data_IF_053524515242
#
_entry.id   IF_053524515242
#
_cell.length_a   1.000
_cell.length_b   1.000
_cell.length_c   1.000
_cell.angle_alpha   90.00
_cell.angle_beta   90.00
_cell.angle_gamma   90.00
#
_symmetry.space_group_name_H-M   'P 1'
#
loop_
_entity.id
_entity.type
_entity.pdbx_description
1 polymer ?
#
# COMPACT_ATOMS: atom_id res chain seq x y z
N UNK A 1 -22.86 -7.03 4.56
CA UNK A 1 -22.22 -8.06 5.20
C UNK A 1 -21.17 -7.88 4.93
N UNK A 2 -19.81 -8.00 5.18
CA UNK A 2 -18.33 -7.80 4.96
C UNK A 2 -17.70 -9.25 4.36
N UNK A 3 -18.50 -10.04 4.78
CA UNK A 3 -18.47 -11.56 3.94
C UNK A 3 -19.08 -11.41 2.14
N UNK A 4 -20.08 -10.18 1.75
CA UNK A 4 -20.12 -10.37 0.88
C UNK A 4 -19.60 -9.14 0.24
N UNK A 5 -19.30 -8.60 1.26
CA UNK A 5 -17.75 -7.28 0.42
C UNK A 5 -16.66 -8.54 -0.03
N UNK A 6 -16.23 -9.51 0.57
CA UNK A 6 -15.31 -10.65 0.31
C UNK A 6 -15.73 -11.07 -0.71
N UNK A 7 -16.82 -11.85 -1.21
CA UNK A 7 -17.34 -12.79 -2.34
C UNK A 7 -17.05 -11.82 -3.18
N UNK A 8 -17.70 -10.22 -3.87
CA UNK A 8 -17.72 -9.48 -4.47
C UNK A 8 -16.30 -8.95 -5.04
N UNK A 9 -15.37 -9.10 -4.07
CA UNK A 9 -13.71 -8.95 -4.46
C UNK A 9 -12.88 -10.03 -5.43
N UNK A 10 -13.55 -11.17 -4.65
CA UNK A 10 -13.08 -12.81 -5.19
C UNK A 10 -13.99 -12.21 -7.04
N UNK A 11 -15.00 -12.15 -7.13
CA UNK A 11 -15.97 -12.42 -8.36
C UNK A 11 -15.00 -11.31 -8.97
N UNK A 12 -15.23 -10.29 -8.99
CA UNK A 12 -14.47 -9.03 -9.37
C UNK A 12 -13.13 -9.29 -10.19
N UNK A 13 -12.21 -10.05 -9.25
CA UNK A 13 -11.06 -10.89 -9.65
C UNK A 13 -10.65 -11.74 -10.26
N UNK A 14 -12.20 -12.78 -10.67
CA UNK A 14 -12.43 -13.74 -11.36
C UNK A 14 -12.09 -14.98 -10.60
N UNK A 15 -12.18 -14.75 -9.29
CA UNK A 15 -11.01 -16.13 -8.43
C UNK A 15 -12.72 -16.45 -7.66
N UNK A 16 -12.58 -17.41 -7.51
CA UNK A 16 -14.17 -18.27 -6.73
C UNK A 16 -13.11 -18.46 -5.61
N UNK A 17 -13.18 -17.27 -4.22
CA UNK A 17 -12.72 -17.77 -3.33
C UNK A 17 -14.16 -17.95 -1.99
N UNK A 18 -12.87 -19.20 -1.00
CA UNK A 18 -13.80 -19.70 0.16
C UNK A 18 -14.27 -18.98 0.82
N UNK A 19 -15.40 -19.51 1.96
CA UNK A 19 -16.53 -18.48 2.33
C UNK A 19 -15.12 -18.40 4.03
N UNK A 20 -15.64 -17.02 4.14
CA UNK A 20 -14.65 -16.08 5.31
C UNK A 20 -15.65 -16.01 6.59
N UNK A 21 -15.42 -16.63 7.46
CA UNK A 21 -16.03 -16.30 9.05
C UNK A 21 -15.67 -14.94 9.40
N UNK A 22 -16.29 -13.62 9.32
CA UNK A 22 -16.17 -12.29 10.08
C UNK A 22 -16.39 -12.56 10.99
N UNK A 23 -16.02 -11.73 12.16
CA UNK A 23 -16.07 -11.91 13.75
C UNK A 23 -15.62 -10.83 14.14
N UNK A 24 -16.65 -9.83 15.03
CA UNK A 24 -15.98 -8.35 15.55
C UNK A 24 -17.47 -7.14 14.46
N UNK A 25 -17.55 -6.14 14.87
CA UNK A 25 -18.63 -5.03 14.55
C UNK A 25 -17.52 -3.76 13.70
N UNK A 26 -18.38 -3.18 13.02
CA UNK A 26 -18.10 -1.82 12.29
C UNK A 26 -19.12 -0.71 13.05
N UNK A 27 -18.66 0.38 13.98
CA UNK A 27 -17.19 1.26 14.14
C UNK A 27 -16.29 0.36 15.07
N UNK A 28 -15.31 0.29 14.54
CA UNK A 28 -14.10 0.53 15.69
C UNK A 28 -13.14 1.65 15.66
N UNK A 29 -12.91 2.61 14.43
CA UNK A 29 -12.57 4.10 14.54
C UNK A 29 -13.09 4.76 14.30
N UNK A 30 -13.17 6.08 15.01
CA UNK A 30 -13.67 7.22 14.93
C UNK A 30 -13.78 7.39 13.20
N UNK A 31 -14.09 7.01 12.11
CA UNK A 31 -14.32 7.38 11.08
C UNK A 31 -15.47 8.17 10.40
N UNK A 32 -15.77 8.93 9.44
CA UNK A 32 -17.21 8.82 8.91
C UNK A 32 -16.61 7.94 7.05
N UNK A 33 -16.10 7.31 7.46
CA UNK A 33 -16.03 6.53 6.18
C UNK A 33 -15.46 5.13 6.97
N UNK A 34 -16.68 4.01 5.90
CA UNK A 34 -16.32 2.81 7.10
C UNK A 34 -15.36 2.07 6.98
N UNK A 35 -14.30 2.53 7.27
CA UNK A 35 -12.63 1.70 7.47
C UNK A 35 -12.16 0.39 7.70
N UNK A 36 -13.30 0.08 8.84
CA UNK A 36 -13.54 -0.94 9.57
C UNK A 36 -13.68 -2.19 8.39
N UNK A 37 -14.80 -1.94 8.03
CA UNK A 37 -15.24 -2.66 6.70
C UNK A 37 -14.45 -3.03 6.11
N UNK A 38 -13.88 -1.97 5.27
CA UNK A 38 -12.83 -1.88 4.26
C UNK A 38 -11.46 -2.43 4.52
N UNK A 39 -10.79 -2.43 6.03
CA UNK A 39 -9.94 -3.30 6.69
C UNK A 39 -10.20 -4.95 6.42
N UNK A 40 -11.50 -5.11 7.08
CA UNK A 40 -11.89 -6.55 7.39
C UNK A 40 -11.92 -7.14 5.67
N UNK A 41 -12.73 -6.27 4.85
CA UNK A 41 -13.26 -7.22 4.01
C UNK A 41 -11.60 -7.29 3.01
N UNK A 42 -10.76 -6.21 2.92
CA UNK A 42 -9.42 -6.41 2.12
C UNK A 42 -8.50 -7.74 2.73
N UNK A 43 -8.09 -7.79 4.26
CA UNK A 43 -7.60 -8.53 4.82
C UNK A 43 -8.24 -10.48 5.07
N UNK A 44 -9.71 -10.04 4.93
CA UNK A 44 -10.44 -11.12 4.67
C UNK A 44 -10.09 -11.76 2.70
N UNK A 45 -9.98 -10.78 2.28
CA UNK A 45 -9.89 -11.32 0.78
C UNK A 45 -8.83 -11.58 0.77
N UNK A 46 -7.51 -11.04 1.23
CA UNK A 46 -6.26 -11.86 0.30
C UNK A 46 -6.04 -13.27 1.39
N UNK A 47 -6.75 -13.13 2.80
CA UNK A 47 -6.21 -14.72 3.33
C UNK A 47 -7.21 -15.55 2.47
N UNK A 48 -8.30 -15.36 1.91
CA UNK A 48 -9.33 -16.15 1.31
C UNK A 48 -8.28 -16.69 -0.04
N UNK A 49 -8.09 -16.05 -0.66
CA UNK A 49 -7.03 -15.97 -1.69
C UNK A 49 -6.06 -17.04 -1.60
N UNK A 50 -4.92 -16.45 -0.70
CA UNK A 50 -4.15 -17.77 -0.11
C UNK A 50 -4.62 -18.97 0.19
N UNK A 51 -5.76 -19.03 0.93
CA UNK A 51 -6.18 -20.33 1.33
C UNK A 51 -6.61 -21.14 -0.17
N UNK A 52 -6.92 -20.06 -1.08
CA UNK A 52 -8.11 -21.01 -2.27
C UNK A 52 -6.70 -21.07 -3.39
N UNK A 53 -5.38 -20.58 -2.86
CA UNK A 53 -4.05 -21.30 -3.89
C UNK A 53 -3.42 -21.78 -3.06
N UNK A 54 -3.95 -22.24 -1.59
CA UNK A 54 -2.93 -23.63 -0.94
C UNK A 54 -3.76 -24.61 -1.57
N UNK A 55 -4.89 -24.59 -1.10
CA UNK A 55 -6.09 -25.78 -1.44
C UNK A 55 -5.38 -26.46 -3.26
N UNK A 56 -5.17 -24.89 -4.20
CA UNK A 56 -4.85 -26.32 -5.48
C UNK A 56 -3.14 -26.32 -5.51
N UNK A 57 -2.38 -26.20 -4.44
CA UNK A 57 -1.29 -26.78 -4.76
C UNK A 57 -0.97 -28.39 -4.72
N UNK A 58 0.05 -29.05 -5.26
CA UNK A 58 0.29 -30.47 -4.93
C UNK A 58 0.66 -30.86 -3.45
N UNK A 59 0.07 -31.79 -2.47
CA UNK A 59 0.57 -32.23 -1.37
C UNK A 59 -0.23 -31.29 -0.07
N UNK A 60 -0.95 -30.17 -0.78
CA UNK A 60 -2.01 -29.82 0.29
C UNK A 60 -2.55 -30.32 1.06
N UNK A 61 -3.43 -30.25 2.19
CA UNK A 61 -4.34 -31.09 3.26
C UNK A 61 -5.95 -31.25 2.45
N UNK A 62 -5.98 -32.58 2.80
CA UNK A 62 -7.21 -32.57 2.13
C UNK A 62 -8.74 -32.04 2.90
N UNK A 63 -8.32 -31.37 3.80
CA UNK A 63 -9.55 -30.03 4.40
C UNK A 63 -8.73 -28.74 4.02
N UNK A 64 -9.74 -28.17 3.93
CA UNK A 64 -9.03 -26.61 3.75
C UNK A 64 -8.93 -25.76 4.77
N UNK A 65 -8.32 -25.13 4.94
CA UNK A 65 -8.01 -24.20 6.00
C UNK A 65 -9.57 -23.29 6.28
N UNK A 66 -9.76 -23.33 7.59
CA UNK A 66 -10.84 -22.25 8.15
C UNK A 66 -10.13 -21.03 7.92
N UNK A 67 -10.88 -20.09 7.21
CA UNK A 67 -11.10 -19.00 6.76
C UNK A 67 -11.44 -17.66 7.87
N UNK A 68 -10.67 -16.92 8.19
CA UNK A 68 -11.50 -15.32 9.33
C UNK A 68 -10.68 -14.82 9.61
N UNK A 69 -11.39 -13.23 9.44
CA UNK A 69 -11.16 -12.30 10.20
C UNK A 69 -11.49 -11.66 10.98
N UNK A 70 -11.01 -10.66 11.97
CA UNK A 70 -11.65 -10.16 13.18
C UNK A 70 -11.58 -8.54 12.88
N UNK A 71 -12.54 -8.11 12.64
CA UNK A 71 -12.99 -6.27 12.08
C UNK A 71 -11.97 -5.67 13.33
N UNK A 72 -11.79 -5.76 14.72
CA UNK A 72 -10.66 -5.04 15.37
C UNK A 72 -9.17 -5.26 15.24
N UNK A 73 -9.35 -6.70 14.41
CA UNK A 73 -7.39 -6.70 14.15
C UNK A 73 -7.42 -6.15 13.29
N UNK A 74 -8.14 -6.48 11.94
CA UNK A 74 -7.87 -5.75 10.84
C UNK A 74 -8.01 -3.98 10.96
N UNK A 75 -8.79 -3.94 11.50
CA UNK A 75 -8.43 -2.03 12.17
C UNK A 75 -7.11 -1.72 12.74
N UNK A 76 -7.03 -2.49 13.55
CA UNK A 76 -5.77 -2.45 14.28
C UNK A 76 -4.11 -2.32 13.35
N UNK A 77 -4.08 -3.31 12.42
CA UNK A 77 -3.25 -3.78 11.09
C UNK A 77 -3.40 -2.49 10.18
N UNK A 78 -4.43 -1.72 9.73
CA UNK A 78 -4.61 -0.87 8.91
C UNK A 78 -4.39 0.97 9.76
N UNK A 79 -3.67 0.93 10.90
CA UNK A 79 -3.12 1.90 12.04
C UNK A 79 -1.80 1.40 12.72
N UNK A 80 -1.11 0.00 11.76
CA UNK A 80 0.37 -0.75 12.59
C UNK A 80 1.11 0.38 13.12
N UNK A 81 1.09 1.37 12.21
CA UNK A 81 2.03 2.57 12.16
C UNK A 81 1.84 3.18 13.47
N UNK A 82 1.03 3.66 14.18
CA UNK A 82 0.62 4.19 15.35
C UNK A 82 1.15 3.38 16.69
N UNK A 83 1.54 1.74 16.24
CA UNK A 83 1.12 0.90 17.36
C UNK A 83 2.60 0.41 17.84
N UNK A 84 3.28 0.49 16.28
CA UNK A 84 4.84 0.07 15.85
C UNK A 84 5.96 1.13 16.99
N UNK A 85 6.98 0.48 17.98
CA UNK A 85 7.82 1.04 18.31
C UNK A 85 9.50 1.01 18.39
N UNK A 86 10.10 1.56 18.38
CA UNK A 86 11.41 1.31 18.15
C UNK A 86 12.42 1.77 19.29
N UNK A 87 12.71 0.82 20.48
CA UNK A 87 13.15 1.13 21.23
C UNK A 87 11.80 1.65 22.60
N UNK A 88 10.74 1.39 22.28
CA UNK A 88 9.90 2.50 22.71
C UNK A 88 9.37 3.57 22.18
N UNK A 89 9.86 3.97 21.40
CA UNK A 89 10.07 5.23 20.59
C UNK A 89 8.94 4.80 19.47
N UNK A 90 8.03 6.10 19.07
CA UNK A 90 6.86 6.12 18.26
C UNK A 90 7.95 6.54 17.33
N UNK A 91 7.93 6.11 15.79
CA UNK A 91 8.38 6.40 14.38
C UNK A 91 7.63 8.04 14.18
N UNK A 92 8.61 8.89 13.77
CA UNK A 92 8.14 10.31 13.09
C UNK A 92 7.99 9.67 11.88
N UNK A 93 6.81 10.16 11.01
CA UNK A 93 6.24 9.99 9.84
C UNK A 93 6.23 10.75 9.06
N UNK A 94 5.66 12.26 9.42
CA UNK A 94 5.48 13.47 9.01
C UNK A 94 6.29 14.28 9.05
N UNK A 95 7.37 14.77 8.31
CA UNK A 95 7.65 15.93 8.11
C UNK A 95 6.88 17.39 8.52
N UNK A 96 7.64 18.44 8.81
CA UNK A 96 7.01 19.74 9.58
C UNK A 96 6.05 20.25 8.97
N UNK A 97 6.58 20.75 7.45
CA UNK A 97 5.89 21.07 6.14
C UNK A 97 4.62 20.38 5.86
N UNK A 98 4.94 19.28 6.19
CA UNK A 98 3.18 18.08 5.64
C UNK A 98 2.18 18.12 6.63
N UNK A 99 0.74 18.69 6.05
CA UNK A 99 -0.62 18.68 6.43
C UNK A 99 -1.54 19.19 5.80
N UNK A 100 -2.27 19.98 6.20
CA UNK A 100 -3.56 20.44 6.20
C UNK A 100 -3.45 21.84 5.96
N UNK A 101 -3.62 22.73 5.12
CA UNK A 101 -3.30 24.18 5.10
C UNK A 101 -4.94 24.53 4.80
N UNK A 102 -5.38 25.76 4.87
CA UNK A 102 -6.41 26.54 5.14
C UNK A 102 -6.12 27.54 3.94
N UNK A 103 -7.06 27.18 2.51
CA UNK A 103 -7.18 28.56 1.66
C UNK A 103 -8.29 29.17 1.10
N UNK A 104 -8.35 29.88 0.18
CA UNK A 104 -9.48 30.95 0.09
C UNK A 104 -11.10 30.78 0.16
N UNK A 105 -11.07 28.88 -0.35
CA UNK A 105 -12.02 28.00 -0.74
C UNK A 105 -12.24 27.20 -0.53
N UNK A 106 -11.48 26.45 0.51
CA UNK A 106 -11.28 25.44 1.26
C UNK A 106 -9.68 25.02 1.77
N UNK A 107 -9.46 23.89 1.92
CA UNK A 107 -7.94 23.23 1.94
C UNK A 107 -7.55 22.46 1.11
N UNK A 108 -5.53 22.76 1.04
CA UNK A 108 -4.54 22.07 0.58
C UNK A 108 -4.21 20.84 1.66
N UNK A 109 -4.12 19.89 1.32
CA UNK A 109 -2.92 18.68 1.74
C UNK A 109 -1.50 19.19 0.62
N UNK A 110 -0.80 19.23 1.57
CA UNK A 110 0.73 19.44 1.01
C UNK A 110 1.11 18.33 1.69
N UNK A 111 2.59 17.50 0.84
CA UNK A 111 2.92 16.13 1.24
C UNK A 111 4.55 16.72 1.21
N UNK A 112 5.08 17.13 1.95
CA UNK A 112 6.43 17.41 2.24
C UNK A 112 7.62 16.59 2.99
N UNK A 113 7.12 15.55 3.09
CA UNK A 113 7.89 14.48 3.74
C UNK A 113 9.49 13.91 3.15
N UNK A 114 9.47 14.14 1.66
CA UNK A 114 10.67 14.30 1.27
C UNK A 114 11.40 15.60 0.67
N UNK A 115 12.95 15.77 0.91
CA UNK A 115 13.24 17.06 1.31
C UNK A 115 12.91 17.73 -0.33
N UNK A 116 13.27 17.27 -1.72
CA UNK A 116 12.70 17.83 -2.83
C UNK A 116 11.25 18.25 -2.95
N UNK A 117 10.29 17.35 -2.44
CA UNK A 117 8.83 17.56 -2.38
C UNK A 117 8.71 18.79 -1.24
N UNK A 118 9.04 19.11 -0.19
CA UNK A 118 9.33 20.32 0.49
C UNK A 118 9.76 21.61 -0.04
N UNK A 119 10.96 21.07 -0.62
CA UNK A 119 11.38 22.53 -1.47
C UNK A 119 10.72 23.18 -2.61
N UNK A 120 10.30 22.02 -3.15
CA UNK A 120 9.11 22.23 -4.60
C UNK A 120 7.78 23.30 -4.08
N UNK A 121 7.47 22.71 -2.63
CA UNK A 121 6.21 23.34 -2.11
C UNK A 121 6.80 24.88 -1.93
N UNK A 122 8.21 25.33 -1.46
CA UNK A 122 8.59 26.52 -0.74
C UNK A 122 8.65 27.47 -2.22
N UNK A 123 9.29 26.69 -2.65
CA UNK A 123 9.02 27.51 -4.58
C UNK A 123 7.87 27.86 -4.80
N UNK A 124 6.55 26.93 -5.27
CA UNK A 124 5.23 27.06 -5.18
C UNK A 124 4.85 28.15 -4.52
N UNK A 125 4.96 28.69 -2.92
CA UNK A 125 4.81 29.56 -2.75
C UNK A 125 5.53 30.69 -2.37
N UNK A 126 6.70 30.88 -2.73
CA UNK A 126 7.20 32.36 -3.30
C UNK A 126 8.08 32.03 -1.49
N UNK A 127 8.19 31.16 -1.16
CA UNK A 127 8.76 31.00 0.29
C UNK A 127 9.90 30.71 0.43
N UNK A 128 11.22 31.10 1.30
CA UNK A 128 12.55 30.50 1.75
C UNK A 128 12.55 29.48 1.59
N UNK A 129 13.84 28.68 2.04
CA UNK A 129 13.90 27.57 2.36
C UNK A 129 14.11 27.32 4.15
N UNK A 130 13.62 28.12 5.00
CA UNK A 130 13.45 28.87 6.66
C UNK A 130 12.63 28.80 6.85
N UNK A 131 11.33 28.87 5.81
CA UNK A 131 9.84 29.06 5.75
C UNK A 131 9.24 27.97 6.80
N UNK A 132 8.21 28.43 7.88
CA UNK A 132 7.89 27.46 9.14
C UNK A 132 6.77 27.18 8.22
N UNK A 133 5.31 26.65 9.33
CA UNK A 133 4.35 26.19 9.25
C UNK A 133 3.21 27.28 8.90
N UNK A 134 3.86 28.42 9.46
CA UNK A 134 2.61 29.42 9.66
C UNK A 134 2.94 30.81 8.55
N UNK A 135 3.91 30.64 8.16
CA UNK A 135 4.43 31.12 6.71
C UNK A 135 3.13 30.42 5.41
N UNK A 136 4.00 29.05 5.66
CA UNK A 136 3.08 28.17 4.18
C UNK A 136 1.53 28.56 4.55
N UNK A 137 1.01 28.62 5.64
CA UNK A 137 -0.27 28.66 6.30
C UNK A 137 -0.80 30.32 5.70
N UNK A 138 0.12 31.71 5.70
CA UNK A 138 -0.28 32.45 5.16
C UNK A 138 -0.37 32.35 3.36
N UNK A 139 0.84 32.13 2.90
CA UNK A 139 0.42 31.59 1.47
C UNK A 139 -0.27 31.01 0.96
N UNK A 140 -0.91 30.02 1.92
CA UNK A 140 -1.79 29.13 0.59
C UNK A 140 -3.51 29.99 1.47
N UNK A 141 -3.58 30.64 2.19
CA UNK A 141 -4.96 31.18 2.94
C UNK A 141 -5.31 32.47 1.99
N UNK A 142 -4.54 32.76 0.52
CA UNK A 142 -4.87 33.75 -0.04
C UNK A 142 -4.62 33.37 -1.27
N UNK A 143 -4.74 31.57 -1.31
CA UNK A 143 -5.21 31.50 -2.84
C UNK A 143 -6.33 30.40 -2.94
N UNK A 144 -6.18 30.05 -3.96
CA UNK A 144 -7.34 28.87 -4.12
C UNK A 144 -6.72 27.58 -3.86
N UNK A 145 -7.65 26.66 -3.41
CA UNK A 145 -6.77 25.34 -3.40
C UNK A 145 -5.98 24.30 -4.19
N UNK A 146 -6.82 24.51 -5.88
CA UNK A 146 -6.01 24.19 -6.89
C UNK A 146 -5.02 25.00 -7.49
N UNK A 147 -5.55 26.18 -7.18
CA UNK A 147 -3.88 27.05 -7.93
C UNK A 147 -2.70 26.61 -6.94
N UNK A 148 -3.05 26.48 -5.58
CA UNK A 148 -1.67 25.98 -4.97
C UNK A 148 -1.17 24.44 -5.28
N UNK A 149 -2.23 23.56 -5.39
CA UNK A 149 -2.56 22.37 -6.07
C UNK A 149 -1.15 22.08 -7.60
N UNK A 150 -2.06 23.06 -8.60
CA UNK A 150 -1.48 23.56 -9.76
C UNK A 150 0.19 23.62 -9.51
N UNK A 151 0.29 24.73 -8.68
CA UNK A 151 1.61 25.09 -8.53
C UNK A 151 2.63 24.43 -7.95
N UNK A 152 2.63 23.80 -6.94
CA UNK A 152 3.11 22.79 -6.66
C UNK A 152 3.57 21.58 -7.17
N UNK A 153 2.54 21.18 -8.11
CA UNK A 153 2.58 19.85 -8.86
C UNK A 153 3.41 20.32 -10.29
N UNK A 154 3.28 21.37 -10.42
CA UNK A 154 4.36 22.29 -11.40
C UNK A 154 6.17 22.13 -10.85
N UNK A 155 6.08 22.70 -10.02
CA UNK A 155 7.15 22.51 -9.19
C UNK A 155 7.69 21.34 -9.05
N UNK A 156 7.04 19.96 -8.89
CA UNK A 156 7.68 18.71 -8.75
C UNK A 156 7.25 18.62 -7.26
N UNK A 157 6.24 18.69 -6.79
CA UNK A 157 6.03 18.39 -5.63
C UNK A 157 4.74 17.99 -5.33
N UNK A 158 4.14 17.77 -4.14
CA UNK A 158 3.17 16.59 -4.00
C UNK A 158 2.14 17.25 -2.93
N UNK A 159 1.35 17.85 -3.59
CA UNK A 159 -0.58 18.67 -3.20
C UNK A 159 -1.61 18.03 -4.10
N UNK A 160 -2.56 18.35 -2.82
CA UNK A 160 -3.68 17.92 -3.23
C UNK A 160 -4.68 18.90 -2.54
N UNK A 161 -6.10 19.84 -3.53
CA UNK A 161 -6.67 19.93 -2.96
C UNK A 161 -7.81 19.10 -2.57
N UNK A 162 -8.21 19.38 -1.25
CA UNK A 162 -9.45 18.57 -0.37
C UNK A 162 -10.95 19.10 -1.15
N UNK A 163 -11.34 18.17 -2.35
CA UNK A 163 -12.51 18.63 -2.74
C UNK A 163 -13.50 17.40 -1.77
N UNK A 164 -14.63 17.95 -1.51
CA UNK A 164 -15.89 17.53 -1.00
C UNK A 164 -16.26 16.64 -2.01
N UNK A 165 -17.06 15.04 -1.08
CA UNK A 165 -17.23 14.10 -2.11
C UNK A 165 -18.51 14.53 -3.20
N UNK A 166 -18.89 15.67 -3.21
CA UNK A 166 -19.88 16.31 -3.95
C UNK A 166 -18.92 16.63 -5.63
N UNK A 167 -18.04 17.56 -5.02
CA UNK A 167 -17.02 17.93 -5.84
C UNK A 167 -16.20 16.79 -6.61
N UNK A 168 -15.63 15.78 -5.97
CA UNK A 168 -15.01 14.71 -6.60
C UNK A 168 -15.74 13.91 -7.42
N UNK A 169 -17.30 13.55 -7.15
CA UNK A 169 -17.87 12.64 -8.14
C UNK A 169 -18.15 13.59 -9.29
N UNK A 170 -18.15 15.10 -9.16
CA UNK A 170 -18.39 16.06 -10.42
C UNK A 170 -16.94 16.31 -11.43
N UNK A 171 -15.93 15.68 -10.62
CA UNK A 171 -14.56 15.55 -11.34
C UNK A 171 -14.50 14.69 -12.24
N UNK A 172 -13.44 15.18 -13.58
CA UNK A 172 -13.30 14.33 -14.92
C UNK A 172 -12.48 12.92 -14.20
N UNK A 173 -11.39 13.17 -13.35
CA UNK A 173 -11.41 11.84 -12.93
C UNK A 173 -11.72 11.21 -12.00
N UNK A 174 -12.85 12.09 -10.91
CA UNK A 174 -13.55 11.47 -10.21
C UNK A 174 -14.90 9.98 -10.98
N UNK A 175 -15.22 10.83 -12.15
CA UNK A 175 -15.90 10.62 -13.40
C UNK A 175 -15.26 9.10 -13.55
N UNK A 176 -13.98 9.12 -13.92
CA UNK A 176 -13.45 8.23 -14.46
C UNK A 176 -13.16 6.75 -14.07
N UNK A 177 -13.16 7.32 -13.18
CA UNK A 177 -12.54 6.30 -11.88
C UNK A 177 -13.64 5.57 -11.79
N UNK A 178 -14.67 5.94 -11.04
CA UNK A 178 -16.49 5.63 -10.88
C UNK A 178 -16.77 4.70 -11.92
N UNK A 179 -16.24 4.42 -13.35
CA UNK A 179 -16.05 3.88 -14.49
C UNK A 179 -15.46 2.42 -14.09
N UNK A 180 -14.51 2.51 -13.86
CA UNK A 180 -13.56 1.43 -13.63
C UNK A 180 -13.74 0.12 -12.47
N UNK A 181 -13.92 -1.39 -13.15
CA UNK A 181 -13.88 -1.84 -11.46
C UNK A 181 -13.10 -1.65 -10.62
N UNK A 182 -13.57 -2.29 -9.58
CA UNK A 182 -12.44 -2.13 -8.05
C UNK A 182 -11.23 -2.25 -8.17
N UNK A 183 -11.01 -4.26 -8.76
CA UNK A 183 -10.08 -4.84 -9.43
C UNK A 183 -10.33 -5.21 -10.66
N UNK A 184 -9.18 -4.81 -11.05
CA UNK A 184 -8.55 -5.30 -12.83
C UNK A 184 -7.50 -6.30 -12.74
N UNK A 185 -7.36 -7.14 -13.60
CA UNK A 185 -6.77 -8.01 -13.66
C UNK A 185 -6.91 -8.61 -15.38
N UNK A 186 -5.00 -8.57 -15.30
CA UNK A 186 -4.88 -8.83 -17.15
C UNK A 186 -4.07 -9.87 -17.08
N UNK A 187 -4.21 -10.91 -18.31
CA UNK A 187 -3.56 -12.16 -18.64
C UNK A 187 -2.42 -11.50 -19.60
N UNK A 188 -1.06 -11.75 -19.17
CA UNK A 188 -0.20 -11.60 -20.04
C UNK A 188 0.05 -13.19 -20.85
N UNK A 189 0.39 -13.38 -21.98
CA UNK A 189 0.91 -14.24 -22.72
C UNK A 189 2.18 -14.76 -21.97
N UNK A 190 2.44 -15.72 -21.54
CA UNK A 190 3.08 -16.42 -21.07
C UNK A 190 3.61 -17.92 -21.53
N UNK A 191 4.85 -17.87 -21.93
CA UNK A 191 5.15 -19.64 -22.51
C UNK A 191 4.57 -20.56 -21.26
N UNK A 192 4.15 -21.76 -21.28
CA UNK A 192 3.16 -22.67 -20.49
C UNK A 192 4.03 -23.28 -19.10
N UNK A 193 5.13 -22.35 -18.88
CA UNK A 193 5.95 -23.20 -17.36
C UNK A 193 6.35 -21.50 -16.90
N UNK A 194 6.06 -21.31 -15.84
CA UNK A 194 7.25 -20.60 -14.58
C UNK A 194 8.55 -21.60 -14.20
N UNK A 195 9.35 -21.63 -14.46
CA UNK A 195 11.37 -22.39 -14.25
C UNK A 195 11.10 -22.66 -12.93
N UNK A 196 10.37 -22.28 -12.21
CA UNK A 196 10.88 -22.34 -10.58
C UNK A 196 9.55 -23.55 -10.21
N UNK A 197 10.29 -24.89 -10.34
CA UNK A 197 9.24 -25.71 -9.65
C UNK A 197 9.58 -25.29 -8.29
N UNK A 198 7.85 -25.42 -7.99
CA UNK A 198 7.25 -25.74 -6.71
C UNK A 198 8.76 -26.43 -5.93
N UNK A 199 9.62 -26.15 -4.86
CA UNK A 199 10.42 -26.55 -3.81
C UNK A 199 9.61 -27.94 -3.95
N UNK A 200 10.78 -28.85 -4.30
CA UNK A 200 10.51 -30.37 -4.10
C UNK A 200 10.66 -30.40 -2.27
N UNK A 201 9.54 -30.55 -1.95
CA UNK A 201 8.98 -30.59 -0.10
C UNK A 201 7.71 -30.20 -0.11
N UNK A 202 6.57 -30.41 -0.69
CA UNK A 202 5.61 -29.89 -0.29
C UNK A 202 5.34 -30.78 1.04
N UNK A 203 5.44 -31.97 1.25
CA UNK A 203 4.97 -32.87 1.92
C UNK A 203 5.49 -32.61 3.14
N UNK A 204 5.91 -31.04 3.53
CA UNK A 204 6.22 -30.31 5.06
C UNK A 204 6.04 -28.84 4.42
N UNK A 205 5.59 -28.56 3.46
CA UNK A 205 5.43 -27.03 3.66
C UNK A 205 4.55 -26.14 4.58
N UNK A 206 5.44 -25.43 6.10
CA UNK A 206 4.55 -25.43 7.10
C UNK A 206 3.55 -23.85 6.94
N UNK A 207 3.62 -23.25 5.41
CA UNK A 207 2.71 -22.22 5.23
C UNK A 207 2.72 -22.22 4.14
N UNK A 208 1.14 -21.38 3.58
CA UNK A 208 0.12 -21.16 2.39
C UNK A 208 1.39 -20.70 1.56
N UNK A 209 1.95 -20.00 1.70
CA UNK A 209 3.06 -19.41 0.37
C UNK A 209 4.43 -19.97 0.64
N UNK A 210 4.98 -21.26 1.60
CA UNK A 210 5.97 -21.65 1.21
C UNK A 210 6.22 -22.11 -0.29
N UNK A 211 7.84 -21.80 -0.35
CA UNK A 211 8.40 -21.65 -1.36
C UNK A 211 8.33 -20.55 -2.94
N UNK A 212 7.11 -19.61 -2.23
CA UNK A 212 6.79 -18.48 -3.32
C UNK A 212 7.86 -17.53 -2.77
N UNK A 213 8.87 -17.44 -4.33
CA UNK A 213 9.41 -16.06 -4.18
C UNK A 213 8.74 -14.83 -4.75
N UNK A 214 8.80 -13.50 -3.73
CA UNK A 214 8.51 -12.46 -4.31
C UNK A 214 9.66 -11.18 -3.79
N UNK A 215 9.42 -10.58 -5.26
CA UNK A 215 10.58 -9.12 -5.38
C UNK A 215 9.68 -8.07 -4.76
N UNK A 216 9.51 -7.60 -4.15
CA UNK A 216 9.18 -6.27 -3.91
C UNK A 216 10.20 -4.91 -4.05
N UNK A 217 9.51 -4.32 -5.20
CA UNK A 217 10.39 -2.89 -5.85
C UNK A 217 9.85 -1.95 -5.34
N UNK A 218 8.62 -1.57 -4.43
CA UNK A 218 7.70 -0.57 -3.75
C UNK A 218 8.30 -0.03 -2.87
N UNK A 219 8.00 1.29 -2.31
CA UNK A 219 8.60 1.97 -1.36
C UNK A 219 7.29 2.65 -0.85
N UNK A 220 6.97 2.65 0.66
CA UNK A 220 6.31 3.69 1.09
C UNK A 220 5.58 2.91 1.92
N UNK A 221 4.38 2.60 1.57
CA UNK A 221 2.83 2.17 2.42
C UNK A 221 2.48 0.76 1.66
N UNK A 222 1.71 1.23 0.46
CA UNK A 222 0.82 -0.03 -0.43
C UNK A 222 1.31 -1.14 -0.56
N UNK A 223 2.78 -1.36 -1.70
CA UNK A 223 3.63 -2.47 -1.87
C UNK A 223 3.97 -2.86 -0.78
N UNK A 224 4.81 -2.21 -0.18
CA UNK A 224 5.59 -2.59 1.38
C UNK A 224 4.34 -3.34 2.30
N UNK A 225 3.47 -3.26 2.18
CA UNK A 225 2.22 -3.82 3.40
C UNK A 225 2.11 -5.15 2.49
N UNK A 226 1.48 -4.93 1.13
CA UNK A 226 1.33 -6.17 0.26
C UNK A 226 1.97 -7.23 0.59
N UNK A 227 3.33 -6.72 0.36
CA UNK A 227 4.66 -8.02 0.06
C UNK A 227 4.94 -8.30 2.04
N UNK A 228 4.46 -7.20 2.92
CA UNK A 228 4.25 -7.81 3.99
C UNK A 228 3.18 -8.86 4.50
N UNK A 229 1.94 -8.73 4.04
CA UNK A 229 1.02 -9.93 3.87
C UNK A 229 1.62 -11.08 3.27
N UNK A 230 2.26 -11.28 2.43
CA UNK A 230 2.68 -12.62 1.45
C UNK A 230 3.69 -13.12 2.58
N UNK A 231 4.72 -12.36 3.06
CA UNK A 231 5.76 -12.75 4.14
C UNK A 231 4.80 -13.62 5.38
N UNK A 232 4.12 -13.02 5.77
CA UNK A 232 2.93 -13.27 6.64
C UNK A 232 2.71 -14.75 6.48
N UNK A 233 2.29 -14.88 5.19
CA UNK A 233 1.71 -16.34 4.86
C UNK A 233 2.91 -17.45 3.99
N UNK A 234 4.33 -16.87 4.46
CA UNK A 234 5.60 -17.85 4.15
C UNK A 234 5.97 -17.41 3.12
N UNK A 235 5.78 -16.58 2.25
CA UNK A 235 6.64 -16.40 1.20
C UNK A 235 8.08 -16.03 1.41
N UNK A 236 8.70 -16.14 0.53
CA UNK A 236 10.44 -15.10 0.64
C UNK A 236 10.38 -14.34 -0.08
N UNK A 237 9.80 -12.90 0.96
CA UNK A 237 9.93 -11.58 0.45
C UNK A 237 11.48 -10.83 -0.21
N UNK A 238 11.73 -10.42 -1.03
CA UNK A 238 12.83 -9.32 -0.78
C UNK A 238 12.30 -7.88 -1.40
N UNK A 239 12.91 -7.56 -0.62
CA UNK A 239 12.81 -5.97 -0.93
C UNK A 239 13.92 -5.45 -1.60
N UNK A 240 13.94 -4.42 -2.83
CA UNK A 240 15.14 -3.73 -3.39
C UNK A 240 14.97 -2.62 -3.19
N UNK A 241 15.88 -1.87 -2.40
CA UNK A 241 15.60 -0.25 -2.66
C UNK A 241 16.96 0.06 -3.70
N UNK A 242 17.53 1.18 -3.21
CA UNK A 242 18.53 1.66 -3.71
C UNK A 242 18.96 2.98 -2.15
N UNK A 243 20.15 3.10 -2.09
CA UNK A 243 20.90 3.66 -1.08
C UNK A 243 20.65 5.12 -0.95
N UNK A 244 21.17 5.52 -2.71
CA UNK A 244 20.43 7.16 -3.12
C UNK A 244 19.30 7.15 -3.03
N UNK A 245 18.31 6.67 -2.68
CA UNK A 245 16.49 6.82 -2.84
C UNK A 245 16.44 7.84 -1.41
N UNK A 246 15.70 8.41 -1.47
CA UNK A 246 14.74 9.25 -0.05
C UNK A 246 13.89 8.33 0.83
N UNK A 247 14.20 7.73 2.18
CA UNK A 247 13.39 6.75 2.48
C UNK A 247 12.66 7.18 3.60
N UNK A 248 11.55 6.92 4.43
CA UNK A 248 11.12 7.15 5.40
C UNK A 248 11.22 5.75 6.91
N UNK A 249 12.65 6.21 7.05
CA UNK A 249 12.82 5.03 7.55
C UNK A 249 12.02 4.48 8.43
N UNK A 250 11.13 5.20 9.75
CA UNK A 250 9.90 4.21 10.46
C UNK A 250 9.04 3.34 9.85
N UNK A 251 8.76 4.08 8.23
CA UNK A 251 8.00 2.90 7.58
C UNK A 251 8.70 1.84 6.86
N UNK A 252 9.99 1.91 6.46
CA UNK A 252 11.33 0.94 5.77
C UNK A 252 10.78 -0.36 7.03
N UNK A 253 10.98 -0.26 8.24
CA UNK A 253 11.42 -0.93 9.30
C UNK A 253 10.04 -1.59 9.77
N UNK A 254 8.66 -0.65 9.95
CA UNK A 254 7.55 -1.26 10.49
C UNK A 254 6.84 -2.04 9.10
N UNK A 255 7.15 -1.95 7.85
CA UNK A 255 7.06 -2.62 6.70
C UNK A 255 8.07 -4.25 6.41
N UNK A 256 8.89 -4.17 7.13
CA UNK A 256 9.64 -4.88 6.78
C UNK A 256 9.55 -6.55 8.29
N UNK A 257 7.98 -6.54 8.64
CA UNK A 257 8.59 -8.09 9.32
C UNK A 257 8.50 -9.17 8.07
N UNK A 258 9.64 -10.04 8.31
CA UNK A 258 9.34 -11.14 7.44
C UNK A 258 10.50 -10.93 5.96
N UNK A 259 10.68 -9.80 5.71
CA UNK A 259 10.99 -9.65 4.10
C UNK A 259 12.49 -9.81 4.65
N UNK A 260 13.11 -9.53 3.52
CA UNK A 260 14.87 -9.26 3.34
C UNK A 260 14.75 -8.40 3.01
N UNK A 261 16.01 -7.26 3.19
CA UNK A 261 16.14 -5.93 1.60
C UNK A 261 17.40 -6.27 1.34
N UNK A 262 17.64 -5.39 0.70
CA UNK A 262 19.35 -4.99 -0.26
C UNK A 262 18.99 -3.78 -0.99
N UNK A 263 19.69 -3.01 -1.45
CA UNK A 263 20.64 -2.19 -2.03
C UNK A 263 21.01 -2.61 -3.51
N UNK A 264 20.27 -2.14 -4.53
CA UNK A 264 20.66 -2.44 -5.89
C UNK A 264 21.07 -0.97 -6.67
N UNK A 265 21.63 -0.62 -7.29
CA UNK A 265 21.81 0.89 -8.20
C UNK A 265 21.93 0.36 -9.41
N UNK A 266 20.58 0.81 -10.12
CA UNK A 266 20.46 0.39 -11.39
C UNK A 266 20.84 1.12 -12.45
N UNK A 267 21.61 2.25 -12.22
CA UNK A 267 22.35 2.53 -12.87
C UNK A 267 23.75 2.33 -13.12
N UNK A 268 24.18 1.80 -12.27
CA UNK A 268 25.71 0.69 -12.18
C UNK A 268 25.43 -0.85 -12.47
N UNK A 269 24.11 -1.18 -12.20
CA UNK A 269 23.99 -3.01 -11.89
C UNK A 269 22.94 -3.12 -12.63
N UNK A 270 22.77 -2.67 -14.01
CA UNK A 270 20.96 -2.98 -14.35
C UNK A 270 20.43 -4.61 -14.02
N UNK A 271 21.92 -5.13 -14.98
CA UNK A 271 21.70 -6.77 -14.70
C UNK A 271 21.06 -7.45 -13.77
N UNK A 272 21.31 -7.13 -12.51
CA UNK A 272 20.67 -7.89 -11.22
C UNK A 272 19.79 -7.78 -10.94
N UNK A 273 18.56 -6.69 -11.47
CA UNK A 273 17.27 -6.46 -11.30
C UNK A 273 16.69 -7.69 -12.47
N UNK A 274 17.27 -7.80 -13.57
CA UNK A 274 16.16 -8.77 -14.47
C UNK A 274 16.52 -10.59 -14.07
N UNK A 275 18.09 -10.35 -13.31
CA UNK A 275 17.73 -11.78 -12.73
C UNK A 275 17.44 -12.38 -11.63
N UNK A 276 17.00 -10.91 -10.67
CA UNK A 276 16.19 -10.86 -9.57
C UNK A 276 14.81 -11.26 -10.22
N UNK A 277 14.34 -10.61 -11.52
CA UNK A 277 12.87 -10.53 -12.09
C UNK A 277 12.83 -12.17 -12.75
N UNK A 278 13.97 -12.79 -13.21
CA UNK A 278 13.41 -13.71 -13.55
C UNK A 278 13.39 -14.98 -12.80
N UNK A 279 13.69 -14.92 -11.70
CA UNK A 279 13.69 -15.76 -10.21
C UNK A 279 12.89 -15.59 -9.30
N UNK A 280 11.92 -14.58 -9.40
CA UNK A 280 10.63 -14.19 -8.71
C UNK A 280 9.50 -14.94 -9.39
N UNK A 281 8.57 -15.33 -8.46
CA UNK A 281 7.11 -15.75 -8.85
C UNK A 281 5.98 -15.01 -8.75
N UNK A 282 6.13 -13.28 -7.87
CA UNK A 282 5.50 -12.75 -7.86
C UNK A 282 6.31 -11.53 -7.86
N UNK A 283 5.50 -9.79 -8.76
CA UNK A 283 7.01 -8.71 -8.59
C UNK A 283 5.85 -7.77 -7.92
N UNK A 284 5.87 -7.00 -7.40
CA UNK A 284 5.25 -6.07 -6.30
C UNK A 284 5.78 -4.76 -6.89
#
# INVERSE_FOLDING_TARGET
MIEGLIKRLGEEAGIALPDVRVTGDDPVLPSVFRVDTAAAASVGAVTAAVAAYWGRREGAPAARPDVSVDVRHAAAAFQSERHFRIDGKRAVLWAPLSGDYRTSDGWIKLHCNFDHHRDAALRALGLDAGAGKDDVAAACAVRTGTDVEEAVTLEGGCAAAMRTRREWLAHPQGRAVAELPLVGLSSLPAPATPAHGTASGAADAPRPLSGVRVLDLTRVIAGPVAARILAAHGAEVLRVGAAHLPEVPGLVVETAFGKRSCHVDLRTEPGVLRDLVRRADVVI
#
